data_IF_595572040854
#
_entry.id   IF_595572040854
#
_cell.length_a   1.000
_cell.length_b   1.000
_cell.length_c   1.000
_cell.angle_alpha   90.00
_cell.angle_beta   90.00
_cell.angle_gamma   90.00
#
_symmetry.space_group_name_H-M   'P 1'
#
loop_
_entity.id
_entity.type
_entity.pdbx_description
1 polymer ?
#
# COMPACT_ATOMS: atom_id res chain seq x y z
N UNK A 1 -12.63 -7.72 23.52
CA UNK A 1 -13.09 -6.38 22.82
C UNK A 1 -12.46 -6.49 21.43
N UNK A 2 -13.51 -6.35 20.56
CA UNK A 2 -13.65 -6.78 19.07
C UNK A 2 -12.89 -5.94 18.86
N UNK A 3 -11.84 -5.97 18.14
CA UNK A 3 -10.95 -5.10 17.59
C UNK A 3 -11.78 -4.26 16.46
N UNK A 4 -12.39 -2.44 16.38
CA UNK A 4 -12.76 -1.76 14.98
C UNK A 4 -12.30 -1.74 14.53
N UNK A 5 -12.51 -2.16 13.10
CA UNK A 5 -11.73 -2.14 11.91
C UNK A 5 -11.36 -0.70 11.53
N UNK A 6 -9.53 -0.32 11.11
CA UNK A 6 -9.40 0.77 10.52
C UNK A 6 -9.76 1.35 9.31
N UNK A 7 -10.19 0.09 8.46
CA UNK A 7 -10.90 0.25 7.34
C UNK A 7 -12.25 -0.59 7.11
N UNK A 8 -13.33 -0.22 6.40
CA UNK A 8 -14.01 -0.82 5.99
C UNK A 8 -14.99 -0.57 4.65
N UNK A 9 -14.94 -1.09 3.93
CA UNK A 9 -15.20 -1.48 2.71
C UNK A 9 -17.19 -2.19 2.71
N UNK A 10 -17.95 -1.60 2.23
CA UNK A 10 -19.10 -2.19 2.75
C UNK A 10 -19.94 -1.39 1.06
N UNK A 11 -20.56 -2.72 0.76
CA UNK A 11 -21.07 -2.92 -0.40
C UNK A 11 -20.85 -2.10 -2.01
N UNK A 12 -19.43 -1.70 -2.25
CA UNK A 12 -18.73 -1.16 -2.93
C UNK A 12 -18.85 -1.65 -4.30
N UNK A 13 -19.61 -0.72 -5.34
CA UNK A 13 -20.15 -1.22 -6.67
C UNK A 13 -19.21 0.12 -7.49
N UNK A 14 -18.24 -0.58 -8.44
CA UNK A 14 -17.62 0.24 -9.77
C UNK A 14 -18.09 -0.14 -11.17
N UNK A 15 -18.39 0.54 -12.01
CA UNK A 15 -18.66 1.01 -13.40
C UNK A 15 -17.71 1.74 -14.11
N UNK A 16 -17.21 1.41 -15.11
CA UNK A 16 -16.93 1.79 -16.15
C UNK A 16 -17.79 1.59 -17.69
N UNK A 17 -18.42 2.49 -17.88
CA UNK A 17 -19.37 2.56 -19.07
C UNK A 17 -19.95 1.36 -18.78
N UNK A 18 -20.39 0.02 -19.82
CA UNK A 18 -20.90 -1.10 -19.63
C UNK A 18 -20.19 -2.61 -18.85
N UNK A 19 -18.95 -2.43 -18.44
CA UNK A 19 -18.26 -3.06 -17.76
C UNK A 19 -18.25 -3.05 -16.20
N UNK A 20 -19.13 -3.87 -15.10
CA UNK A 20 -18.95 -3.86 -13.80
C UNK A 20 -17.14 -4.19 -13.29
N UNK A 21 -16.55 -3.31 -13.03
CA UNK A 21 -15.13 -3.39 -12.52
C UNK A 21 -15.26 -3.76 -11.07
N UNK A 22 -16.46 -3.78 -10.21
CA UNK A 22 -16.77 -4.15 -8.70
C UNK A 22 -18.19 -3.73 -8.59
N UNK A 23 -18.72 -5.13 -8.17
CA UNK A 23 -20.08 -5.68 -7.76
C UNK A 23 -20.30 -5.86 -5.86
N UNK A 24 -20.88 -4.85 -5.30
CA UNK A 24 -21.27 -5.33 -3.77
C UNK A 24 -19.75 -6.05 -3.25
N UNK A 25 -18.81 -5.51 -2.90
CA UNK A 25 -17.69 -5.98 -2.63
C UNK A 25 -17.47 -5.60 -1.02
N UNK A 26 -17.32 -6.00 -0.29
CA UNK A 26 -17.03 -5.95 1.05
C UNK A 26 -15.80 -6.46 1.91
N UNK A 27 -15.14 -5.63 2.60
CA UNK A 27 -13.95 -5.94 2.86
C UNK A 27 -13.69 -5.05 4.32
N UNK A 28 -12.82 -6.12 5.51
CA UNK A 28 -12.90 -4.80 6.61
C UNK A 28 -11.15 -5.03 6.33
N UNK A 29 -10.29 -3.69 7.18
CA UNK A 29 -8.98 -4.09 7.71
C UNK A 29 -8.68 -4.08 9.00
N UNK A 30 -8.09 -3.98 9.81
CA UNK A 30 -7.56 -4.15 11.39
C UNK A 30 -6.35 -3.28 11.81
N UNK A 31 -6.42 -2.78 12.55
CA UNK A 31 -4.61 -2.15 13.20
C UNK A 31 -4.14 -3.05 13.31
N UNK A 32 -2.53 -3.18 12.72
CA UNK A 32 -1.41 -4.29 12.35
C UNK A 32 -2.17 -5.27 11.83
N UNK A 33 -3.37 -5.56 10.73
CA UNK A 33 -3.37 -6.39 10.28
C UNK A 33 -2.55 -6.64 9.01
N UNK A 34 -1.92 -7.73 8.45
CA UNK A 34 -1.70 -7.93 6.95
C UNK A 34 -2.99 -8.62 6.15
N UNK A 35 -3.54 -8.02 5.29
CA UNK A 35 -5.05 -8.54 4.73
C UNK A 35 -4.77 -8.52 3.06
N UNK A 36 -4.40 -10.02 2.75
CA UNK A 36 -3.86 -10.16 1.33
C UNK A 36 -5.25 -10.05 0.43
N UNK A 37 -5.19 -9.51 -0.57
CA UNK A 37 -6.03 -9.00 -1.44
C UNK A 37 -5.73 -10.02 -2.94
N UNK A 38 -6.10 -11.01 -3.02
CA UNK A 38 -5.53 -12.07 -4.20
C UNK A 38 -6.91 -12.13 -5.35
N UNK A 39 -6.60 -12.69 -6.58
CA UNK A 39 -7.15 -12.85 -7.92
C UNK A 39 -6.43 -12.81 -8.71
N UNK A 40 -7.50 -12.85 -10.24
CA UNK A 40 -6.42 -13.06 -11.29
C UNK A 40 -6.29 -11.44 -11.90
N UNK A 41 -5.94 -11.78 -13.01
CA UNK A 41 -5.67 -9.84 -13.98
C UNK A 41 -7.01 -9.99 -13.95
N UNK A 42 -7.42 -8.47 -14.31
CA UNK A 42 -9.20 -8.51 -14.42
C UNK A 42 -10.15 -8.36 -13.24
N UNK A 43 -9.30 -9.27 -12.11
CA UNK A 43 -10.57 -9.37 -10.72
C UNK A 43 -10.96 -8.43 -9.74
N UNK A 44 -10.46 -7.20 -10.57
CA UNK A 44 -10.73 -6.03 -10.13
C UNK A 44 -10.29 -5.27 -8.85
N UNK A 45 -9.05 -6.12 -8.27
CA UNK A 45 -8.34 -5.76 -7.39
C UNK A 45 -7.66 -4.15 -7.09
N UNK A 46 -7.07 -3.99 -8.38
CA UNK A 46 -6.31 -2.15 -8.77
C UNK A 46 -7.66 -1.48 -8.56
N UNK A 47 -8.64 -1.79 -9.43
CA UNK A 47 -9.94 -0.89 -9.17
C UNK A 47 -10.61 -0.52 -7.60
N UNK A 48 -10.42 -1.78 -6.37
CA UNK A 48 -10.78 -1.49 -5.54
C UNK A 48 -9.86 -0.69 -4.87
N UNK A 49 -8.58 -0.56 -5.06
CA UNK A 49 -7.76 0.20 -4.56
C UNK A 49 -7.87 1.60 -4.90
N UNK A 50 -7.87 1.96 -6.09
CA UNK A 50 -8.02 3.50 -7.08
C UNK A 50 -9.51 3.87 -6.00
N UNK A 51 -10.55 2.80 -5.95
CA UNK A 51 -11.84 3.74 -5.00
C UNK A 51 -10.89 3.73 -3.40
N UNK A 52 -10.29 3.27 -2.97
CA UNK A 52 -9.90 2.97 -1.62
C UNK A 52 -9.10 4.29 -1.59
N UNK A 53 -8.32 4.56 -2.57
CA UNK A 53 -7.34 6.02 -2.24
C UNK A 53 -7.47 6.94 -2.94
N UNK A 54 -9.17 7.11 -3.27
CA UNK A 54 -10.03 8.50 -3.76
C UNK A 54 -9.22 9.10 -5.64
N UNK A 55 -8.84 8.13 -5.97
CA UNK A 55 -8.76 7.91 -7.35
C UNK A 55 -9.71 7.94 -8.30
N UNK A 56 -11.12 6.97 -7.56
CA UNK A 56 -11.94 6.43 -8.33
C UNK A 56 -13.17 6.73 -7.02
N UNK A 57 -14.43 7.29 -7.14
CA UNK A 57 -15.36 7.34 -6.61
C UNK A 57 -16.36 6.02 -6.58
N UNK A 58 -16.76 5.49 -5.68
CA UNK A 58 -17.73 4.10 -5.74
C UNK A 58 -18.92 4.85 -6.58
N UNK A 59 -19.58 4.12 -7.44
CA UNK A 59 -20.92 4.50 -7.72
C UNK A 59 -21.95 3.51 -6.61
N UNK A 60 -21.69 2.48 -6.33
CA UNK A 60 -22.70 2.25 -4.89
C UNK A 60 -21.84 2.03 -4.06
N UNK A 61 -22.29 1.70 -2.61
CA UNK A 61 -21.78 1.34 -1.51
C UNK A 61 -21.11 2.99 -0.72
N UNK A 62 -20.20 2.25 0.56
CA UNK A 62 -19.24 3.44 1.40
C UNK A 62 -18.13 2.71 1.38
N UNK A 63 -17.28 3.62 1.83
CA UNK A 63 -16.08 2.95 2.55
C UNK A 63 -16.29 4.13 3.94
N UNK A 64 -15.82 3.64 5.05
CA UNK A 64 -15.09 4.62 6.75
C UNK A 64 -14.17 3.94 6.88
N UNK A 65 -13.67 5.05 7.62
CA UNK A 65 -12.18 5.29 8.36
C UNK A 65 -12.07 5.36 9.52
N UNK A 66 -11.54 4.75 10.21
CA UNK A 66 -12.03 4.84 11.99
C UNK A 66 -13.23 4.95 12.27
N UNK A 67 -14.24 4.33 11.41
CA UNK A 67 -15.97 4.07 11.65
C UNK A 67 -16.48 5.01 11.55
N UNK A 68 -15.57 6.57 10.58
CA UNK A 68 -16.32 7.61 10.14
C UNK A 68 -16.73 7.30 8.14
N UNK A 69 -17.70 7.38 8.22
CA UNK A 69 -17.89 7.50 6.44
C UNK A 69 -17.62 8.80 6.11
N UNK A 70 -16.57 7.83 4.60
CA UNK A 70 -15.48 8.75 4.14
C UNK A 70 -15.73 8.82 2.36
N UNK A 71 -15.55 9.88 1.90
CA UNK A 71 -15.16 9.78 0.33
C UNK A 71 -14.12 10.43 0.08
N UNK A 72 -13.08 10.14 -0.38
CA UNK A 72 -11.95 10.57 -0.75
C UNK A 72 -11.81 11.91 -2.03
N UNK A 73 -12.12 13.03 -2.47
CA UNK A 73 -12.06 13.51 -3.55
C UNK A 73 -10.76 13.50 -4.24
N UNK A 74 -9.53 13.28 -4.08
CA UNK A 74 -8.24 12.85 -4.45
C UNK A 74 -7.68 12.09 -3.66
N UNK A 75 -6.36 11.92 -4.45
CA UNK A 75 -5.53 10.59 -3.36
C UNK A 75 -4.86 11.72 -2.21
N UNK A 76 -4.75 12.60 -2.35
CA UNK A 76 -3.69 13.90 -1.32
C UNK A 76 -4.90 13.64 -0.62
N UNK A 77 -6.10 13.63 -0.42
CA UNK A 77 -6.77 13.59 0.87
C UNK A 77 -7.10 12.59 1.27
N UNK A 78 -6.97 11.37 0.64
CA UNK A 78 -6.58 9.94 1.57
C UNK A 78 -5.39 10.00 1.93
N UNK A 79 -4.39 10.18 1.55
CA UNK A 79 -2.67 9.96 1.74
C UNK A 79 -2.58 11.39 3.70
N UNK A 80 -3.62 12.44 3.53
CA UNK A 80 -3.79 13.03 4.75
C UNK A 80 -4.32 12.49 5.40
N UNK A 81 -5.41 11.85 5.71
CA UNK A 81 -5.95 10.58 6.46
C UNK A 81 -5.08 9.92 6.67
N UNK A 82 -3.58 9.52 6.19
CA UNK A 82 -2.95 8.28 6.22
C UNK A 82 -3.42 7.08 6.27
N UNK A 83 -3.65 6.99 4.71
CA UNK A 83 -3.78 6.05 3.66
C UNK A 83 -3.02 6.32 2.61
N UNK A 84 -1.40 5.14 2.69
CA UNK A 84 -0.66 5.64 1.34
C UNK A 84 -1.01 4.33 0.24
N UNK A 85 -1.00 4.69 -0.48
CA UNK A 85 -0.57 3.71 -1.78
C UNK A 85 0.63 3.47 -2.59
N UNK A 86 1.58 2.49 -2.20
CA UNK A 86 2.76 1.52 -3.17
C UNK A 86 1.90 1.11 -4.39
N UNK A 87 2.40 2.13 -5.35
CA UNK A 87 1.76 1.25 -6.91
C UNK A 87 3.27 0.17 -7.49
N UNK A 88 2.99 -0.49 -8.31
CA UNK A 88 3.45 -1.35 -8.74
C UNK A 88 4.83 -0.78 -9.47
N UNK A 89 4.47 0.20 -10.18
CA UNK A 89 5.80 1.93 -10.49
C UNK A 89 6.18 2.65 -9.51
N UNK A 90 6.35 2.18 -8.12
CA UNK A 90 6.51 2.78 -7.21
C UNK A 90 5.92 4.52 -7.38
N UNK A 91 5.58 4.80 -7.80
CA UNK A 91 5.35 6.33 -8.25
C UNK A 91 6.67 7.70 -7.45
N UNK A 92 8.03 6.75 -7.97
CA UNK A 92 9.15 7.96 -7.54
C UNK A 92 10.26 8.49 -8.49
N UNK A 93 10.59 9.50 -8.53
CA UNK A 93 11.11 10.16 -9.23
C UNK A 93 12.33 9.90 -9.87
N UNK A 94 12.79 9.13 -10.70
CA UNK A 94 13.99 8.32 -10.78
C UNK A 94 15.54 9.63 -10.85
N UNK A 95 15.28 10.53 -10.96
CA UNK A 95 16.37 11.89 -11.35
C UNK A 95 16.54 12.67 -9.81
N UNK A 96 15.59 12.38 -8.47
CA UNK A 96 15.48 13.06 -7.78
C UNK A 96 16.52 12.06 -6.82
N UNK A 97 16.97 12.46 -5.37
CA UNK A 97 17.85 11.98 -4.60
C UNK A 97 16.56 11.15 -3.66
N UNK A 98 17.22 10.42 -2.75
CA UNK A 98 16.07 9.52 -1.46
C UNK A 98 15.30 10.62 -0.50
N UNK A 99 15.88 11.86 -0.42
CA UNK A 99 15.50 12.97 0.28
C UNK A 99 14.43 14.01 0.13
N UNK A 100 14.63 14.04 -1.15
CA UNK A 100 13.49 14.76 -2.69
C UNK A 100 12.19 13.82 -2.94
N UNK A 101 12.62 12.10 -3.07
CA UNK A 101 11.33 11.52 -3.34
C UNK A 101 10.48 10.99 -2.07
N UNK A 102 11.65 10.62 -0.74
CA UNK A 102 10.56 10.83 0.38
C UNK A 102 9.77 12.01 0.78
N UNK A 103 10.50 13.41 0.54
CA UNK A 103 9.40 14.54 0.47
C UNK A 103 8.58 15.03 -0.59
N UNK A 104 8.80 14.45 -1.82
CA UNK A 104 7.89 14.52 -3.11
C UNK A 104 6.40 15.55 -2.89
N UNK A 105 6.30 17.01 -3.11
CA UNK A 105 4.89 17.45 -2.98
C UNK A 105 4.88 17.91 -1.75
N UNK A 106 5.67 17.65 -0.92
CA UNK A 106 5.81 18.27 0.82
C UNK A 106 6.90 18.80 0.99
N UNK A 107 7.35 19.35 0.15
CA UNK A 107 8.97 19.89 0.81
C UNK A 107 9.30 20.68 2.23
N UNK A 108 10.14 20.54 2.90
CA UNK A 108 9.86 21.17 4.36
C UNK A 108 11.02 22.46 3.27
N UNK A 109 10.34 24.15 3.98
CA UNK A 109 10.67 25.45 3.49
C UNK A 109 11.61 25.87 4.56
N UNK A 110 12.81 26.47 4.28
CA UNK A 110 13.45 27.18 5.39
C UNK A 110 13.54 28.42 4.75
N UNK A 111 13.72 29.71 5.50
CA UNK A 111 14.02 31.28 4.94
C UNK A 111 15.58 31.36 5.08
N UNK A 112 16.11 32.14 4.09
CA UNK A 112 17.33 32.69 3.70
C UNK A 112 17.11 33.79 2.99
N UNK A 113 17.67 34.66 3.95
CA UNK A 113 17.65 36.41 3.84
C UNK A 113 16.29 36.68 3.41
N UNK A 114 14.92 36.10 4.28
CA UNK A 114 13.59 36.57 3.78
C UNK A 114 13.38 36.01 2.56
N UNK A 115 13.83 34.95 1.42
CA UNK A 115 13.14 34.12 0.82
C UNK A 115 13.11 32.44 1.22
N UNK A 116 12.06 32.09 0.45
CA UNK A 116 11.86 30.71 0.68
C UNK A 116 12.64 30.02 0.09
N UNK A 117 13.90 28.96 0.92
CA UNK A 117 14.58 27.73 0.21
C UNK A 117 13.93 26.53 0.32
N UNK A 118 14.33 25.48 -0.73
CA UNK A 118 14.49 23.85 0.17
C UNK A 118 15.15 23.41 1.19
N UNK A 119 14.66 23.11 2.13
CA UNK A 119 15.77 22.84 3.36
C UNK A 119 16.48 20.91 3.06
N UNK A 120 17.35 20.92 2.03
CA UNK A 120 17.54 20.03 2.02
C UNK A 120 18.19 18.64 3.10
N UNK A 121 19.05 19.50 4.22
CA UNK A 121 19.22 19.43 4.55
C UNK A 121 18.41 18.43 6.14
N UNK A 122 17.25 19.27 6.37
CA UNK A 122 16.09 18.42 6.76
C UNK A 122 15.69 17.32 6.00
N UNK A 123 15.70 16.91 5.42
CA UNK A 123 15.17 16.56 4.10
C UNK A 123 16.01 15.18 4.33
N UNK A 124 17.22 15.05 4.19
CA UNK A 124 18.24 14.08 4.20
C UNK A 124 17.98 13.29 5.30
N UNK A 125 18.49 14.34 6.44
CA UNK A 125 18.19 13.52 7.84
C UNK A 125 16.45 12.85 8.08
N UNK A 126 15.15 13.43 8.35
CA UNK A 126 14.83 12.82 8.29
C UNK A 126 14.51 11.30 7.70
N UNK A 127 14.62 11.63 5.94
CA UNK A 127 14.26 10.30 4.90
C UNK A 127 15.70 9.30 5.66
N UNK A 128 16.73 9.75 6.17
CA UNK A 128 17.55 8.82 6.90
C UNK A 128 16.80 8.13 8.10
N UNK A 129 16.04 9.30 8.76
CA UNK A 129 15.66 8.16 9.76
C UNK A 129 14.60 7.25 9.58
N UNK A 130 13.93 8.02 8.90
CA UNK A 130 13.00 6.77 8.50
C UNK A 130 13.06 5.45 7.63
N UNK A 131 14.14 5.96 6.91
CA UNK A 131 14.89 4.33 6.00
C UNK A 131 15.29 3.55 7.24
N UNK A 132 16.03 3.97 8.72
CA UNK A 132 16.65 3.53 9.53
C UNK A 132 15.76 2.70 9.92
N UNK A 133 14.74 3.07 10.65
CA UNK A 133 13.60 2.25 10.95
C UNK A 133 13.19 0.86 10.13
N UNK A 134 14.04 0.64 9.03
CA UNK A 134 13.57 -0.72 8.10
C UNK A 134 14.98 -1.17 7.87
N UNK A 135 15.60 -1.27 8.90
CA UNK A 135 17.06 -1.74 8.62
C UNK A 135 17.70 -1.73 7.55
N UNK A 136 17.30 -1.01 6.55
CA UNK A 136 17.74 -0.75 4.85
C UNK A 136 19.07 0.47 4.66
N UNK A 137 20.33 -0.48 4.41
CA UNK A 137 21.37 0.19 4.34
C UNK A 137 21.21 1.44 3.03
N UNK A 138 21.17 2.24 2.65
CA UNK A 138 21.32 3.34 1.85
C UNK A 138 22.68 3.98 2.05
N UNK A 139 23.73 3.40 1.73
CA UNK A 139 25.09 4.49 1.94
C UNK A 139 24.92 5.86 1.27
N UNK A 140 24.51 5.73 0.14
CA UNK A 140 24.79 7.25 -0.39
C UNK A 140 23.42 8.26 -1.20
N UNK A 141 23.09 8.76 -0.16
CA UNK A 141 21.54 9.85 0.34
C UNK A 141 21.72 10.88 -1.23
N UNK A 142 22.45 11.19 -1.63
CA UNK A 142 22.72 12.02 -2.86
C UNK A 142 22.83 11.71 -4.32
N UNK A 143 22.68 10.31 -4.15
CA UNK A 143 22.41 9.94 -5.54
C UNK A 143 21.09 10.15 -6.10
N UNK A 144 20.62 10.22 -7.23
CA UNK A 144 19.30 9.75 -7.76
C UNK A 144 18.77 8.25 -7.52
N UNK A 145 17.50 8.30 -7.65
CA UNK A 145 17.22 6.62 -7.20
C UNK A 145 17.25 5.66 -8.51
N UNK A 146 17.68 6.40 -10.22
CA UNK A 146 18.30 5.16 -11.22
C UNK A 146 19.05 4.60 -11.01
N UNK A 147 20.40 5.45 -9.81
CA UNK A 147 21.47 3.85 -9.28
C UNK A 147 21.20 2.96 -8.34
N UNK A 148 20.33 3.05 -7.86
CA UNK A 148 19.71 1.99 -7.13
C UNK A 148 18.90 0.60 -7.46
N UNK A 149 19.02 -0.37 -6.26
CA UNK A 149 18.59 -1.40 -6.77
C UNK A 149 17.14 -1.69 -6.50
N UNK A 150 16.44 -1.92 -7.38
CA UNK A 150 14.77 -2.03 -6.94
C UNK A 150 14.26 -2.68 -5.46
N UNK A 151 15.20 -3.00 -4.81
CA UNK A 151 14.67 -3.16 -3.30
C UNK A 151 14.91 -2.27 -2.85
N UNK A 152 16.11 -1.09 -3.00
CA UNK A 152 16.79 -0.09 -2.63
C UNK A 152 15.27 0.80 -2.78
N UNK A 153 14.52 0.92 -3.92
CA UNK A 153 13.34 2.32 -4.12
C UNK A 153 12.45 1.58 -3.66
N UNK A 154 12.11 0.48 -3.50
CA UNK A 154 11.24 -0.70 -2.60
C UNK A 154 11.16 0.09 -1.21
N UNK A 155 12.25 0.53 -0.56
CA UNK A 155 12.52 0.60 0.56
C UNK A 155 12.28 2.45 0.93
N UNK A 156 12.41 2.88 -0.04
CA UNK A 156 12.48 4.21 -0.35
C UNK A 156 11.49 4.92 -0.70
N UNK A 157 10.43 3.74 -1.47
CA UNK A 157 8.47 4.10 -1.35
C UNK A 157 8.04 3.94 0.33
N UNK A 158 8.48 2.98 0.74
CA UNK A 158 7.85 2.48 1.93
C UNK A 158 8.48 3.50 3.37
N UNK A 159 9.81 3.64 3.04
CA UNK A 159 10.45 4.90 4.23
C UNK A 159 9.35 6.00 3.86
N UNK A 160 9.01 6.71 2.78
CA UNK A 160 8.24 7.85 2.38
C UNK A 160 6.65 7.59 3.05
N UNK A 161 6.07 6.67 2.57
CA UNK A 161 4.77 6.09 3.59
C UNK A 161 4.87 6.29 5.21
N UNK A 162 6.06 5.51 5.72
CA UNK A 162 6.03 5.58 7.24
C UNK A 162 6.78 7.11 8.03
N UNK A 163 7.72 7.52 6.98
CA UNK A 163 8.00 9.23 7.43
C UNK A 163 6.22 10.02 7.10
N UNK A 164 5.35 9.90 6.59
CA UNK A 164 4.29 10.63 6.61
C UNK A 164 3.30 9.45 7.63
N UNK A 165 3.53 9.06 8.85
CA UNK A 165 2.40 8.38 9.51
C UNK A 165 2.04 7.54 8.89
N UNK A 166 1.69 6.57 7.96
CA UNK A 166 0.79 6.02 7.13
C UNK A 166 0.15 4.91 8.32
N UNK A 167 -1.14 5.20 8.06
CA UNK A 167 -1.96 4.19 9.21
C UNK A 167 -2.54 2.63 8.40
N UNK A 168 -2.93 3.39 7.53
CA UNK A 168 -3.12 1.98 6.39
C UNK A 168 -2.28 2.25 5.58
N UNK A 169 -1.35 0.94 4.95
CA UNK A 169 -0.53 1.36 3.63
C UNK A 169 -1.16 -0.05 2.73
N UNK A 170 -1.77 0.28 1.09
CA UNK A 170 -1.71 -0.47 0.41
C UNK A 170 -0.54 -0.95 -0.80
N UNK A 171 -0.22 -1.84 -0.93
CA UNK A 171 0.98 -2.18 -1.26
C UNK A 171 0.62 -3.21 -3.02
N UNK A 172 0.92 -2.65 -4.05
CA UNK A 172 0.51 -3.46 -5.19
C UNK A 172 1.59 -3.91 -5.89
N UNK A 173 1.75 -5.69 -5.84
CA UNK A 173 2.57 -6.14 -6.00
C UNK A 173 3.92 -5.93 -5.35
N UNK A 174 4.29 -5.89 -4.31
CA UNK A 174 5.63 -5.28 -4.17
C UNK A 174 6.85 -5.91 -3.78
N UNK A 175 6.75 -7.19 -4.89
CA UNK A 175 7.84 -8.01 -4.60
C UNK A 175 7.94 -8.72 -6.27
N UNK A 176 7.18 -8.25 -7.19
CA UNK A 176 6.95 -8.98 -8.41
C UNK A 176 7.77 -8.65 -9.31
N UNK A 177 8.70 -7.37 -9.31
CA UNK A 177 10.50 -7.21 -9.77
C UNK A 177 11.32 -7.39 -8.83
N UNK A 178 11.40 -8.07 -8.00
CA UNK A 178 12.64 -8.30 -6.73
C UNK A 178 12.94 -9.73 -6.70
N UNK A 179 14.43 -9.91 -6.65
CA UNK A 179 15.43 -11.06 -6.68
C UNK A 179 14.39 -11.11 -5.42
N UNK A 180 15.03 -12.73 -4.78
CA UNK A 180 14.81 -14.05 -3.55
C UNK A 180 14.93 -12.92 -2.62
N UNK A 181 17.05 -12.54 -2.43
CA UNK A 181 16.60 -11.44 -1.17
C UNK A 181 16.33 -10.49 -0.95
N UNK A 182 16.08 -9.30 -1.97
CA UNK A 182 15.01 -8.10 -1.98
C UNK A 182 13.72 -8.54 -1.39
N UNK A 183 13.50 -9.39 -2.13
CA UNK A 183 11.67 -10.26 -2.02
C UNK A 183 11.80 -10.48 -0.01
N UNK A 184 12.81 -11.22 0.27
CA UNK A 184 12.60 -11.53 1.51
C UNK A 184 12.64 -10.24 2.62
N UNK A 185 13.52 -8.88 2.41
CA UNK A 185 13.50 -7.93 2.79
C UNK A 185 12.20 -7.04 3.00
N UNK A 186 11.79 -7.11 1.62
CA UNK A 186 10.45 -7.08 1.54
C UNK A 186 9.27 -7.34 2.50
N UNK A 187 9.26 -8.61 2.56
CA UNK A 187 8.38 -9.03 3.62
C UNK A 187 8.61 -9.26 5.09
N UNK A 188 9.87 -9.08 5.32
CA UNK A 188 10.43 -8.85 6.72
C UNK A 188 9.80 -7.43 6.99
N UNK A 189 9.79 -6.35 6.05
CA UNK A 189 9.31 -4.81 6.33
C UNK A 189 7.98 -4.94 6.54
N UNK A 190 7.48 -5.72 6.15
CA UNK A 190 5.39 -6.06 6.09
C UNK A 190 5.42 -6.37 7.24
N UNK A 191 5.94 -7.06 8.05
CA UNK A 191 5.82 -7.92 9.74
C UNK A 191 6.03 -6.26 10.39
N UNK A 192 7.58 -5.84 10.35
CA UNK A 192 7.61 -4.66 10.89
C UNK A 192 6.54 -3.63 10.81
N UNK A 193 5.41 -3.61 10.01
CA UNK A 193 4.96 -2.52 9.85
C UNK A 193 3.59 -2.53 10.82
N UNK A 194 2.93 -4.05 10.61
CA UNK A 194 1.98 -5.15 11.14
C UNK A 194 2.23 -4.72 12.76
N UNK A 195 3.64 -4.76 13.21
CA UNK A 195 3.87 -5.08 14.58
C UNK A 195 4.05 -3.69 15.40
N UNK A 196 4.04 -2.45 14.49
CA UNK A 196 3.83 -0.99 14.29
C UNK A 196 2.33 -0.30 14.85
N UNK A 197 1.22 -1.58 14.20
CA UNK A 197 -0.38 -1.23 14.25
C UNK A 197 -0.47 -0.46 12.89
N UNK A 198 0.27 -0.59 11.84
CA UNK A 198 -0.09 -0.03 10.29
C UNK A 198 -1.06 -1.49 10.21
N UNK A 199 -2.16 -1.17 9.56
CA UNK A 199 -3.04 -2.15 8.79
C UNK A 199 -2.62 -2.12 7.21
N UNK A 200 -2.24 -3.58 6.38
CA UNK A 200 -1.12 -3.43 5.50
C UNK A 200 -2.38 -4.21 4.59
N UNK A 201 -2.77 -3.42 3.45
CA UNK A 201 -3.50 -4.36 1.84
C UNK A 201 -2.64 -4.44 1.28
N UNK A 202 -2.35 -6.03 1.19
CA UNK A 202 -1.22 -7.05 0.29
C UNK A 202 -2.15 -7.53 -0.94
N UNK A 203 -1.27 -6.69 -2.07
CA UNK A 203 -1.87 -7.19 -3.40
C UNK A 203 -0.66 -8.13 -3.74
N UNK A 204 -1.01 -8.97 -4.59
CA UNK A 204 -0.23 -10.28 -4.99
C UNK A 204 -0.93 -11.40 -5.48
N UNK A 205 -0.08 -11.78 -6.56
CA UNK A 205 -0.34 -12.85 -7.39
C UNK A 205 0.22 -14.55 -6.92
N UNK A 206 1.50 -13.96 -6.03
CA UNK A 206 2.60 -15.01 -5.42
C UNK A 206 1.67 -15.55 -4.34
N UNK A 207 1.50 -16.19 -4.37
CA UNK A 207 0.35 -17.49 -3.21
C UNK A 207 2.19 -17.48 -2.18
N UNK A 208 2.93 -17.56 -2.20
CA UNK A 208 4.47 -17.78 -1.56
C UNK A 208 4.20 -16.81 -0.03
N UNK A 209 4.36 -15.55 -1.35
CA UNK A 209 4.05 -14.32 -0.16
C UNK A 209 3.35 -13.82 0.21
N UNK A 210 2.01 -14.14 -0.29
CA UNK A 210 0.53 -14.19 0.18
C UNK A 210 0.45 -14.68 1.93
N UNK A 211 0.97 -15.99 1.86
CA UNK A 211 1.00 -16.91 2.80
C UNK A 211 2.09 -16.65 3.83
N UNK A 212 3.15 -16.29 3.29
CA UNK A 212 4.55 -15.23 4.01
C UNK A 212 4.50 -14.65 5.09
N UNK A 213 2.97 -13.53 4.53
CA UNK A 213 2.86 -12.42 5.36
C UNK A 213 1.65 -11.53 5.85
N UNK A 214 0.36 -12.41 5.44
CA UNK A 214 -0.83 -12.22 5.89
C UNK A 214 -1.66 -12.94 6.96
N UNK A 215 -2.24 -12.08 7.75
CA UNK A 215 -3.14 -12.74 8.84
C UNK A 215 -4.76 -13.28 7.99
N UNK A 216 -5.27 -12.15 7.19
CA UNK A 216 -5.93 -13.10 6.23
C UNK A 216 -6.52 -12.95 5.01
N UNK A 217 -7.08 -13.80 3.61
CA UNK A 217 -7.43 -13.07 2.45
C UNK A 217 -8.37 -13.18 2.01
N UNK A 218 -8.36 -12.33 1.09
CA UNK A 218 -9.53 -11.92 0.65
C UNK A 218 -9.59 -12.36 -0.84
N UNK A 219 -10.38 -13.13 -1.88
CA UNK A 219 -10.07 -13.57 -3.10
C UNK A 219 -11.43 -12.48 -3.86
N UNK A 220 -10.91 -11.81 -4.87
CA UNK A 220 -11.71 -11.04 -5.83
C UNK A 220 -11.34 -11.98 -7.08
N UNK A 221 -13.00 -12.34 -8.07
CA UNK A 221 -12.93 -12.72 -9.20
C UNK A 221 -13.87 -12.29 -9.82
N UNK A 222 -13.56 -11.30 -11.22
CA UNK A 222 -14.78 -10.92 -12.45
C UNK A 222 -15.21 -9.89 -11.10
N UNK A 223 -14.81 -8.92 -10.08
CA UNK A 223 -15.09 -7.72 -9.46
C UNK A 223 -16.27 -8.58 -8.53
N UNK A 224 -16.09 -9.13 -8.23
CA UNK A 224 -17.00 -9.89 -6.79
C UNK A 224 -15.72 -10.21 -5.94
N UNK A 225 -16.19 -10.20 -4.25
CA UNK A 225 -15.37 -11.45 -3.34
C UNK A 225 -16.38 -12.39 -3.56
N UNK A 226 -14.92 -13.56 -3.33
CA UNK A 226 -15.82 -15.01 -3.85
C UNK A 226 -15.17 -15.90 -2.73
N UNK A 227 -14.43 -15.08 -1.63
CA UNK A 227 -13.54 -15.69 -0.78
C UNK A 227 -13.13 -14.85 0.07
N UNK A 228 -13.25 -15.64 1.63
CA UNK A 228 -12.31 -14.89 3.05
C UNK A 228 -12.15 -15.66 3.62
N UNK A 229 -10.84 -15.32 4.16
CA UNK A 229 -10.51 -16.75 5.35
C UNK A 229 -9.39 -16.32 6.24
N UNK A 230 -9.03 -16.29 7.77
CA UNK A 230 -7.68 -16.60 8.05
C UNK A 230 -6.74 -17.41 6.93
N UNK A 231 -5.06 -16.68 7.29
CA UNK A 231 -4.42 -17.57 6.19
C UNK A 231 -3.96 -18.82 6.80
N UNK A 232 -4.09 -18.82 8.04
CA UNK A 232 -4.06 -20.28 8.71
C UNK A 232 -5.12 -21.55 8.65
N UNK A 233 -6.02 -21.00 8.22
CA UNK A 233 -7.38 -21.87 7.90
C UNK A 233 -7.22 -22.45 6.82
N UNK A 234 -6.84 -22.39 5.88
CA UNK A 234 -6.72 -22.55 4.36
C UNK A 234 -5.25 -22.86 3.69
N UNK A 235 -5.43 -23.16 2.29
CA UNK A 235 -4.15 -23.54 1.86
C UNK A 235 -4.36 -22.87 0.34
N UNK A 236 -3.13 -23.26 -0.31
CA UNK A 236 -2.79 -22.66 -1.65
C UNK A 236 -4.03 -23.36 -2.74
N UNK A 237 -4.13 -24.39 -3.03
CA UNK A 237 -5.06 -25.26 -3.49
C UNK A 237 -6.38 -24.46 -3.18
N UNK A 238 -6.92 -24.19 -2.43
CA UNK A 238 -8.28 -23.55 -1.77
C UNK A 238 -8.37 -22.02 -2.22
N UNK A 239 -7.00 -21.32 -2.58
CA UNK A 239 -7.00 -19.81 -2.49
C UNK A 239 -7.26 -20.06 -4.11
N UNK A 240 -6.51 -21.30 -4.69
CA UNK A 240 -6.65 -20.88 -6.64
C UNK A 240 -7.83 -20.87 -6.73
N UNK A 241 -8.56 -22.07 -6.05
CA UNK A 241 -10.05 -22.71 -6.93
C UNK A 241 -10.86 -21.86 -6.61
N UNK A 242 -10.86 -20.69 -5.55
CA UNK A 242 -11.38 -19.49 -5.11
C UNK A 242 -11.00 -18.37 -6.59
N UNK A 243 -9.99 -18.41 -6.96
CA UNK A 243 -9.86 -17.57 -8.18
C UNK A 243 -9.68 -17.74 -9.16
N UNK A 244 -10.09 -19.17 -9.71
CA UNK A 244 -10.31 -19.45 -11.40
C UNK A 244 -11.41 -20.27 -11.00
N UNK A 245 -12.28 -20.19 -10.63
CA UNK A 245 -13.54 -20.42 -10.11
C UNK A 245 -13.84 -22.34 -10.24
N UNK A 246 -13.09 -23.07 -10.02
CA UNK A 246 -13.39 -24.69 -9.85
C UNK A 246 -14.64 -24.62 -8.27
#
# INVERSE_FOLDING_TARGET
MSEQPILQVESVSKRFGGVHALENVSMDLFPGEVLALAGDNGAGKSTLIKVISGVHHADEGKIRYNGAEVTFENPQKAREQGIETIYQDLALADNLDVGANVFLGREPMKRVFGLPVLDRKKMRSEAADALRVLDIRINRFDLPLRSMSGGQRQAVAIGRAIHWNAKVLIMDEPTAALGVPEQRKVIALIKSLKQSGVGVIFISHNLIDIFAVSDRIVVLRRGKKVGETATQATNSDEVVRWMVGG
#
